data_IF_579823555052
#
_entry.id   IF_579823555052
#
_cell.length_a   1.000
_cell.length_b   1.000
_cell.length_c   1.000
_cell.angle_alpha   90.00
_cell.angle_beta   90.00
_cell.angle_gamma   90.00
#
_symmetry.space_group_name_H-M   'P 1'
#
loop_
_entity.id
_entity.type
_entity.pdbx_description
1 polymer ?
#
# COMPACT_ATOMS: atom_id res chain seq x y z
N UNK A 1 -0.98 0.68 -16.08
CA UNK A 1 -0.23 0.42 -15.27
C UNK A 1 -1.21 -0.75 -14.28
N UNK A 2 -0.33 -1.49 -13.67
CA UNK A 2 -1.24 -2.62 -12.44
C UNK A 2 -0.97 -2.19 -11.22
N UNK A 3 -1.95 -2.29 -10.10
CA UNK A 3 -1.59 -1.89 -9.37
C UNK A 3 -0.38 -2.54 -8.50
N UNK A 4 0.07 -3.74 -8.69
CA UNK A 4 1.14 -4.60 -8.91
C UNK A 4 2.34 -3.84 -9.46
N UNK A 5 2.06 -3.21 -10.86
CA UNK A 5 3.98 -2.71 -10.85
C UNK A 5 3.74 -1.02 -10.24
N UNK A 6 2.76 -0.70 -9.68
CA UNK A 6 2.41 0.66 -8.99
C UNK A 6 3.57 0.38 -7.56
N UNK A 7 2.70 -1.32 -7.27
CA UNK A 7 3.91 -1.11 -6.14
C UNK A 7 4.87 -1.77 -5.90
N UNK A 8 5.75 -2.11 -6.78
CA UNK A 8 6.95 -2.48 -7.76
C UNK A 8 7.86 -1.09 -7.36
N UNK A 9 7.11 -0.27 -8.20
CA UNK A 9 7.61 1.12 -8.28
C UNK A 9 7.85 2.27 -7.14
N UNK A 10 6.95 2.00 -6.26
CA UNK A 10 7.17 2.70 -5.09
C UNK A 10 7.89 1.70 -3.64
N UNK A 11 8.12 0.41 -4.36
CA UNK A 11 9.50 -0.21 -3.55
C UNK A 11 8.60 -0.53 -2.01
N UNK A 12 7.39 -1.29 -2.24
CA UNK A 12 6.53 -1.93 -1.37
C UNK A 12 6.23 -3.33 -1.58
N UNK A 13 6.04 -3.66 -2.95
CA UNK A 13 5.86 -4.79 -3.39
C UNK A 13 6.43 -5.60 -2.53
N UNK A 14 6.06 -7.10 -1.66
CA UNK A 14 6.99 -8.32 -1.12
C UNK A 14 7.84 -8.15 -1.79
N UNK A 15 9.40 -8.91 -1.23
CA UNK A 15 10.30 -9.89 -1.95
C UNK A 15 10.47 -11.22 -0.85
N UNK A 16 10.09 -12.18 -1.35
CA UNK A 16 10.19 -13.38 -0.86
C UNK A 16 11.78 -13.82 -0.24
N UNK A 17 12.07 -14.48 0.09
CA UNK A 17 13.21 -14.81 0.75
C UNK A 17 13.28 -16.17 0.45
N UNK A 18 12.36 -17.17 -0.06
CA UNK A 18 12.17 -18.51 -0.01
C UNK A 18 11.94 -18.85 -1.84
N UNK A 19 12.52 -19.81 -2.10
CA UNK A 19 11.91 -21.00 -3.32
C UNK A 19 10.43 -21.99 -3.30
N UNK A 20 10.61 -22.37 -1.90
CA UNK A 20 9.50 -23.35 -1.86
C UNK A 20 8.76 -23.13 -0.33
N UNK A 21 9.40 -22.99 0.77
CA UNK A 21 7.93 -22.84 1.98
C UNK A 21 7.96 -21.47 2.06
N UNK A 22 6.65 -20.89 2.06
CA UNK A 22 6.61 -19.21 2.59
C UNK A 22 7.05 -19.26 4.19
N UNK A 23 7.83 -18.28 3.77
CA UNK A 23 8.96 -17.57 4.69
C UNK A 23 8.70 -16.18 4.99
N UNK A 24 9.92 -15.65 5.48
CA UNK A 24 9.89 -13.91 5.61
C UNK A 24 9.46 -13.24 4.61
N UNK A 25 9.17 -11.98 4.28
CA UNK A 25 9.49 -11.19 3.27
C UNK A 25 10.59 -9.90 3.60
N UNK A 26 11.68 -10.16 2.46
CA UNK A 26 12.48 -8.78 2.77
C UNK A 26 12.12 -7.37 2.34
N UNK A 27 13.15 -6.56 3.02
CA UNK A 27 12.23 -5.26 2.21
C UNK A 27 13.24 -5.10 0.85
N UNK A 28 12.69 -4.24 -0.03
CA UNK A 28 12.99 -3.83 -1.12
C UNK A 28 14.14 -2.64 -0.81
N UNK A 29 15.02 -2.28 -1.47
CA UNK A 29 16.23 -1.37 -1.86
C UNK A 29 16.23 -0.62 -2.57
N UNK A 30 15.34 -0.81 -3.62
CA UNK A 30 14.61 -0.17 -5.11
C UNK A 30 13.57 -0.07 -5.04
N UNK A 31 13.11 0.81 -5.95
CA UNK A 31 12.21 1.80 -6.46
C UNK A 31 11.72 3.23 -5.55
N UNK A 32 10.95 3.99 -6.07
CA UNK A 32 10.82 5.86 -5.53
C UNK A 32 10.73 5.40 -4.20
N UNK A 33 11.81 6.95 -3.78
CA UNK A 33 11.91 6.44 -2.00
C UNK A 33 10.98 7.77 -1.27
N UNK A 34 10.65 8.81 -2.62
CA UNK A 34 9.80 9.23 -1.83
C UNK A 34 8.17 9.04 -2.66
N UNK A 35 7.68 8.14 -3.07
CA UNK A 35 6.17 7.23 -2.94
C UNK A 35 6.27 6.54 -1.72
N UNK A 36 7.40 5.93 -1.31
CA UNK A 36 7.68 4.58 -0.03
C UNK A 36 7.25 5.45 1.12
N UNK A 37 8.15 6.79 1.31
CA UNK A 37 7.86 7.61 2.55
C UNK A 37 7.16 8.58 2.49
N UNK A 38 6.26 8.52 1.80
CA UNK A 38 4.72 8.83 1.72
C UNK A 38 3.88 7.94 2.13
N UNK A 39 3.80 6.66 1.65
CA UNK A 39 3.36 5.56 1.89
C UNK A 39 3.24 5.42 3.07
N UNK A 40 5.06 5.15 3.93
CA UNK A 40 5.00 5.14 5.06
C UNK A 40 4.65 5.78 5.93
N UNK A 41 4.30 7.39 5.90
CA UNK A 41 4.13 8.40 6.56
C UNK A 41 2.38 8.16 6.81
N UNK A 42 1.55 7.84 5.69
CA UNK A 42 -0.07 7.45 6.06
C UNK A 42 -0.07 6.14 6.79
N UNK A 43 0.82 5.36 6.27
CA UNK A 43 0.50 3.60 7.15
C UNK A 43 0.73 4.37 8.63
N UNK A 44 1.89 4.98 9.15
CA UNK A 44 2.31 5.27 10.46
C UNK A 44 1.15 6.01 11.08
N UNK A 45 0.43 7.43 10.22
CA UNK A 45 -0.55 8.14 10.90
C UNK A 45 -1.96 7.06 11.02
N UNK A 46 -2.26 6.08 10.01
CA UNK A 46 -3.22 5.49 10.19
C UNK A 46 -3.39 4.39 11.46
N UNK A 47 -2.14 3.72 11.57
CA UNK A 47 -1.37 2.65 12.54
C UNK A 47 -1.94 3.74 13.69
N UNK A 48 -1.81 4.53 13.67
CA UNK A 48 -1.73 5.14 15.73
C UNK A 48 -3.19 5.88 15.61
N UNK A 49 -4.00 6.14 14.70
CA UNK A 49 -5.21 6.79 14.95
C UNK A 49 -6.24 5.44 15.33
N UNK A 50 -7.12 5.38 16.02
CA UNK A 50 -8.13 3.99 16.05
C UNK A 50 -9.42 3.77 15.67
N UNK A 51 -9.41 5.04 14.84
CA UNK A 51 -10.62 4.89 14.29
C UNK A 51 -10.56 4.95 12.76
N UNK A 52 -9.50 4.77 12.40
CA UNK A 52 -8.53 4.92 11.09
C UNK A 52 -8.99 3.04 10.72
N UNK A 53 -9.48 3.23 9.19
CA UNK A 53 -9.47 1.52 8.61
C UNK A 53 -8.19 0.83 8.16
N UNK A 54 -6.75 1.81 8.83
CA UNK A 54 -5.54 1.42 8.47
C UNK A 54 -5.08 0.92 10.30
N UNK A 55 -5.74 1.42 11.01
CA UNK A 55 -5.41 0.71 12.33
C UNK A 55 -6.02 -1.03 12.52
N UNK A 56 -7.20 -0.12 12.30
CA UNK A 56 -8.15 -2.52 12.46
C UNK A 56 -7.03 -3.05 11.44
N UNK A 57 -7.02 -2.84 9.88
CA UNK A 57 -6.10 -3.62 8.83
C UNK A 57 -4.58 -3.68 9.85
N UNK A 58 -4.43 -3.09 10.59
CA UNK A 58 -2.94 -3.13 11.28
C UNK A 58 -3.18 -4.23 12.40
N UNK A 59 -4.13 -3.71 13.44
CA UNK A 59 -3.88 -4.27 14.68
C UNK A 59 -4.55 -6.00 14.44
N UNK A 60 -5.32 -6.34 12.98
CA UNK A 60 -5.95 -7.86 12.50
C UNK A 60 -4.47 -8.34 12.23
N UNK A 61 -3.88 -7.72 11.44
CA UNK A 61 -2.39 -8.33 11.45
C UNK A 61 -1.38 -8.80 12.51
N UNK A 62 -1.86 -7.32 13.03
CA UNK A 62 -0.77 -8.19 14.93
C UNK A 62 -1.28 -9.19 15.35
N UNK A 63 -3.19 -9.13 15.61
CA UNK A 63 -3.50 -10.58 16.55
C UNK A 63 -3.37 -11.68 15.75
N UNK A 64 -3.26 -11.79 14.48
CA UNK A 64 -2.89 -12.76 13.52
C UNK A 64 -1.01 -12.98 13.58
N UNK A 65 -0.41 -12.88 14.44
CA UNK A 65 0.92 -12.95 15.31
C UNK A 65 1.98 -12.52 14.39
N UNK A 66 2.08 -11.14 13.23
CA UNK A 66 3.00 -10.97 12.56
C UNK A 66 3.52 -9.70 13.62
N UNK A 67 4.81 -9.02 13.04
CA UNK A 67 5.40 -8.98 13.95
C UNK A 67 5.06 -7.19 13.39
N UNK A 68 5.41 -5.77 14.58
CA UNK A 68 4.87 -4.55 14.08
C UNK A 68 5.31 -4.17 12.89
N UNK A 69 7.03 -4.60 12.59
CA UNK A 69 7.44 -4.31 11.02
C UNK A 69 6.74 -4.63 9.81
N UNK A 70 5.91 -6.31 10.34
CA UNK A 70 5.66 -6.92 8.78
C UNK A 70 4.22 -6.55 8.64
N UNK A 71 3.24 -6.18 10.00
CA UNK A 71 1.99 -5.53 9.83
C UNK A 71 2.27 -4.65 9.42
N UNK A 72 3.11 -3.58 9.56
CA UNK A 72 2.84 -2.21 9.29
C UNK A 72 3.68 -2.19 7.58
N UNK A 73 4.23 -3.39 7.04
CA UNK A 73 4.62 -3.64 5.60
C UNK A 73 3.34 -3.72 4.57
N UNK A 74 2.92 -4.83 5.41
CA UNK A 74 1.61 -5.24 4.77
C UNK A 74 0.48 -3.75 4.88
N UNK A 75 0.19 -3.08 5.93
CA UNK A 75 -0.22 -1.58 5.44
C UNK A 75 0.06 -1.02 4.41
N UNK A 76 1.74 -0.60 4.40
CA UNK A 76 1.97 -0.14 3.50
C UNK A 76 1.59 -0.89 1.74
N UNK A 77 1.50 -1.98 1.78
CA UNK A 77 1.33 -2.49 0.50
C UNK A 77 -0.53 -2.32 -0.17
N UNK A 78 -1.17 -2.45 1.14
CA UNK A 78 -2.55 -2.06 0.83
C UNK A 78 -2.52 -0.83 0.27
N UNK A 79 -2.04 0.49 1.46
CA UNK A 79 -2.16 1.59 1.02
C UNK A 79 -1.83 1.92 -0.59
N UNK A 80 -0.60 1.16 -0.69
CA UNK A 80 -0.43 1.31 -2.29
C UNK A 80 -1.57 1.08 -3.12
N UNK A 81 -2.50 0.10 -3.09
CA UNK A 81 -3.41 -0.43 -3.66
C UNK A 81 -4.42 0.72 -3.73
N UNK A 82 -4.84 1.26 -2.63
CA UNK A 82 -5.76 2.21 -2.31
C UNK A 82 -5.19 3.58 -3.33
N UNK A 83 -3.99 3.95 -3.24
CA UNK A 83 -3.32 5.16 -3.79
C UNK A 83 -4.04 4.98 -5.07
N UNK A 84 -3.32 4.07 -5.90
CA UNK A 84 -3.53 3.46 -6.98
C UNK A 84 -4.78 3.47 -7.41
N UNK A 85 -5.56 3.13 -6.68
CA UNK A 85 -6.94 2.87 -7.15
C UNK A 85 -7.86 4.52 -7.16
N UNK A 86 -7.48 5.28 -6.45
CA UNK A 86 -8.51 6.37 -6.34
C UNK A 86 -7.10 7.41 -7.81
N UNK A 87 -5.85 7.54 -8.02
CA UNK A 87 -5.30 7.94 -9.06
C UNK A 87 -5.64 7.56 -10.07
N UNK A 88 -6.58 5.94 -10.21
CA UNK A 88 -6.81 6.09 -11.41
C UNK A 88 -8.05 6.63 -11.88
N UNK A 89 -8.85 6.34 -10.76
CA UNK A 89 -10.08 7.52 -10.60
C UNK A 89 -10.34 8.67 -11.38
N UNK A 90 -9.45 9.33 -10.13
CA UNK A 90 -9.04 10.49 -10.67
C UNK A 90 -8.66 10.94 -11.79
N UNK A 91 -8.09 10.54 -12.80
CA UNK A 91 -7.73 10.47 -14.15
C UNK A 91 -8.64 9.85 -15.16
N UNK A 92 -9.33 8.78 -14.83
CA UNK A 92 -10.44 8.52 -15.89
C UNK A 92 -11.86 9.82 -15.69
N UNK A 93 -11.74 10.37 -14.42
CA UNK A 93 -12.52 11.20 -14.11
C UNK A 93 -12.23 12.83 -14.58
N UNK A 94 -10.97 12.64 -15.09
CA UNK A 94 -10.10 14.16 -15.85
C UNK A 94 -10.50 13.72 -16.83
N UNK A 95 -10.16 12.25 -17.65
CA UNK A 95 -9.83 12.16 -19.11
C UNK A 95 -11.57 11.83 -19.74
N UNK A 96 -12.72 11.66 -18.51
CA UNK A 96 -14.07 11.80 -19.16
C UNK A 96 -14.68 12.83 -19.39
N UNK A 97 -14.86 13.65 -20.58
CA UNK A 97 -15.74 14.98 -20.81
C UNK A 97 -16.91 14.83 -20.13
N UNK A 98 -17.41 15.73 -19.30
CA UNK A 98 -18.69 15.86 -18.62
C UNK A 98 -19.57 16.18 -19.83
N UNK A 99 -19.95 15.40 -20.51
CA UNK A 99 -21.12 15.81 -21.57
C UNK A 99 -22.17 16.40 -20.94
N UNK A 100 -22.37 17.89 -21.70
CA UNK A 100 -22.87 18.83 -21.23
C UNK A 100 -24.29 18.04 -20.67
N UNK A 101 -24.67 19.08 -19.39
CA UNK A 101 -26.56 18.57 -18.52
C UNK A 101 -26.96 19.92 -19.68
N UNK A 102 -27.37 19.60 -20.73
CA UNK A 102 -28.81 20.45 -21.53
C UNK A 102 -29.80 20.47 -20.49
#
# INVERSE_FOLDING_TARGET
GTEAQFARHAGVAPVPVWSANPGRHRLTRSGNRQLNAALHRIALTQARMPESLGHTYYQRKRDGGKTKRDAMRCLKRRLARVVYNNLTLDHHNRTTPQHDAA
#
